data_IF_305013462008
#
_entry.id   IF_305013462008
#
_cell.length_a   1.000
_cell.length_b   1.000
_cell.length_c   1.000
_cell.angle_alpha   90.00
_cell.angle_beta   90.00
_cell.angle_gamma   90.00
#
_symmetry.space_group_name_H-M   'P 1'
#
loop_
_entity.id
_entity.type
_entity.pdbx_description
1 polymer ?
#
# COMPACT_ATOMS: atom_id res chain seq x y z
N UNK A 1 -56.44 -47.65 -6.46
CA UNK A 1 -55.77 -46.66 -5.68
C UNK A 1 -54.69 -46.84 -5.78
N UNK A 2 -54.11 -45.08 -6.16
CA UNK A 2 -52.63 -45.26 -6.54
C UNK A 2 -51.92 -43.97 -5.53
N UNK A 3 -51.11 -44.74 -4.75
CA UNK A 3 -50.19 -44.03 -3.64
C UNK A 3 -49.44 -43.32 -4.18
N UNK A 4 -49.13 -41.91 -3.83
CA UNK A 4 -48.36 -41.45 -4.97
C UNK A 4 -47.48 -40.87 -3.71
N UNK A 5 -46.40 -41.52 -3.71
CA UNK A 5 -44.97 -41.04 -3.20
C UNK A 5 -44.48 -39.74 -2.74
N UNK A 6 -44.92 -38.74 -1.93
CA UNK A 6 -44.44 -37.95 -1.84
C UNK A 6 -42.98 -38.05 -1.76
N UNK A 7 -41.80 -37.14 -2.56
CA UNK A 7 -40.14 -37.47 -1.92
C UNK A 7 -39.97 -36.33 -2.07
N UNK A 8 -39.79 -35.45 -0.62
CA UNK A 8 -39.86 -34.60 0.20
C UNK A 8 -38.35 -34.12 0.51
N UNK A 9 -37.79 -33.58 -1.09
CA UNK A 9 -36.38 -33.62 -1.11
C UNK A 9 -35.66 -32.25 -0.10
N UNK A 10 -35.06 -32.39 0.81
CA UNK A 10 -34.60 -31.89 2.13
C UNK A 10 -33.17 -31.53 1.60
N UNK A 11 -33.45 -30.06 0.90
CA UNK A 11 -31.95 -29.22 0.36
C UNK A 11 -31.43 -28.50 1.72
N UNK A 12 -30.99 -29.29 2.25
CA UNK A 12 -29.88 -28.58 3.27
C UNK A 12 -28.33 -27.59 2.77
N UNK A 13 -28.78 -26.68 2.19
CA UNK A 13 -28.43 -25.87 1.93
C UNK A 13 -26.86 -25.47 2.59
N UNK A 14 -25.94 -25.94 2.59
CA UNK A 14 -24.35 -25.64 3.03
C UNK A 14 -24.15 -24.39 3.16
N UNK A 15 -24.34 -23.67 3.67
CA UNK A 15 -23.77 -22.13 3.60
C UNK A 15 -22.53 -21.80 3.85
N UNK A 16 -21.69 -22.36 3.38
CA UNK A 16 -20.16 -21.97 3.06
C UNK A 16 -19.94 -20.56 3.48
N UNK A 17 -19.98 -20.13 4.72
CA UNK A 17 -19.62 -18.49 5.03
C UNK A 17 -18.48 -18.45 4.44
N UNK A 18 -18.28 -18.05 3.31
CA UNK A 18 -16.72 -17.69 2.73
C UNK A 18 -16.25 -16.67 3.59
N UNK A 19 -15.97 -16.99 4.64
CA UNK A 19 -14.84 -15.93 5.23
C UNK A 19 -13.84 -15.39 3.90
N UNK A 20 -14.18 -13.90 3.62
CA UNK A 20 -12.94 -13.47 2.90
C UNK A 20 -11.63 -13.31 3.08
N UNK A 21 -11.10 -14.06 2.96
CA UNK A 21 -9.71 -14.15 3.54
C UNK A 21 -8.87 -12.66 2.90
N UNK A 22 -8.05 -11.95 3.62
CA UNK A 22 -7.19 -11.03 2.81
C UNK A 22 -6.19 -11.67 1.69
N UNK A 23 -6.12 -10.75 0.58
CA UNK A 23 -5.44 -11.51 -0.31
C UNK A 23 -3.96 -11.71 -0.23
N UNK A 24 -3.35 -12.64 -0.94
CA UNK A 24 -1.68 -12.70 -0.29
C UNK A 24 -1.20 -11.22 -1.08
N UNK A 25 -0.25 -10.98 0.14
CA UNK A 25 0.61 -9.55 -0.30
C UNK A 25 1.53 -9.76 -1.64
N UNK A 26 1.82 -10.91 -2.20
CA UNK A 26 2.63 -11.63 -3.30
C UNK A 26 2.05 -11.15 -4.25
N UNK A 27 0.49 -11.73 -4.41
CA UNK A 27 -0.77 -11.39 -5.18
C UNK A 27 -0.77 -10.02 -5.70
N UNK A 28 -1.16 -9.12 -4.31
CA UNK A 28 -1.24 -7.97 -4.59
C UNK A 28 -0.22 -7.07 -5.59
N UNK A 29 1.51 -7.46 -4.95
CA UNK A 29 2.22 -7.00 -5.87
C UNK A 29 2.30 -7.70 -7.03
N UNK A 30 1.91 -8.45 -7.52
CA UNK A 30 2.40 -9.17 -8.78
C UNK A 30 0.76 -8.41 -9.54
N UNK A 31 -0.48 -8.43 -9.37
CA UNK A 31 -1.18 -7.54 -9.95
C UNK A 31 -0.31 -5.87 -10.29
N UNK A 32 -0.53 -5.56 -9.24
CA UNK A 32 0.16 -3.97 -9.09
C UNK A 32 1.36 -3.89 -9.93
N UNK A 33 2.60 -4.50 -10.16
CA UNK A 33 3.30 -4.77 -11.21
C UNK A 33 2.67 -5.07 -12.74
N UNK A 34 1.76 -6.19 -12.58
CA UNK A 34 1.54 -6.05 -14.30
C UNK A 34 0.85 -5.01 -14.58
N UNK A 35 0.03 -3.66 -13.52
CA UNK A 35 -0.79 -2.97 -14.11
C UNK A 35 0.24 -2.15 -14.24
N UNK A 36 1.37 -1.48 -13.35
CA UNK A 36 2.07 -0.61 -13.74
C UNK A 36 3.13 -1.05 -15.26
N UNK A 37 3.05 -1.89 -15.56
CA UNK A 37 3.77 -2.43 -16.46
C UNK A 37 2.92 -1.66 -18.23
N UNK A 38 1.97 -2.15 -17.99
CA UNK A 38 0.33 -1.61 -18.60
C UNK A 38 0.63 -0.19 -18.99
N UNK A 39 1.05 0.40 -17.84
CA UNK A 39 0.49 1.46 -17.82
C UNK A 39 1.89 2.72 -18.09
N UNK A 40 2.67 2.13 -18.34
CA UNK A 40 4.18 2.39 -17.97
C UNK A 40 4.72 3.18 -16.86
N UNK A 41 3.94 2.81 -15.52
CA UNK A 41 4.13 3.24 -14.60
C UNK A 41 5.35 2.52 -13.61
N UNK A 42 5.50 3.33 -12.32
CA UNK A 42 6.30 2.52 -11.73
C UNK A 42 5.11 1.76 -10.42
N UNK A 43 5.74 1.50 -9.35
CA UNK A 43 4.78 0.55 -8.47
C UNK A 43 5.15 1.22 -6.62
N UNK A 44 4.36 1.98 -6.19
CA UNK A 44 4.75 2.47 -4.66
C UNK A 44 4.10 1.83 -3.67
N UNK A 45 5.10 0.56 -2.96
CA UNK A 45 4.41 -0.45 -2.64
C UNK A 45 4.59 0.22 -0.58
N UNK A 46 3.04 0.24 -0.10
CA UNK A 46 3.09 0.91 1.47
C UNK A 46 2.58 0.22 2.24
N UNK A 47 3.04 -0.42 3.03
CA UNK A 47 3.26 -1.57 4.09
C UNK A 47 2.75 -0.75 5.08
N UNK A 48 1.26 -0.84 6.04
CA UNK A 48 0.19 -0.15 6.83
C UNK A 48 -0.25 -1.07 8.03
N UNK A 49 -0.67 -0.48 8.52
CA UNK A 49 -1.36 -0.93 9.67
C UNK A 49 -2.84 -0.18 10.17
N UNK A 50 -3.88 -0.74 10.12
CA UNK A 50 -5.46 -0.20 10.46
C UNK A 50 -4.86 0.45 12.03
N UNK A 51 -4.24 0.47 13.18
CA UNK A 51 -3.57 1.50 14.14
C UNK A 51 -2.89 2.23 13.82
N UNK A 52 -2.08 2.16 12.68
CA UNK A 52 -0.88 3.39 12.06
C UNK A 52 -1.62 4.74 12.79
N UNK A 53 -1.48 5.43 13.10
CA UNK A 53 -2.08 7.17 12.91
C UNK A 53 -0.96 7.92 12.09
N UNK A 54 0.45 7.49 11.44
CA UNK A 54 1.32 8.11 10.47
C UNK A 54 1.04 7.29 9.09
N UNK A 55 0.54 6.28 9.15
CA UNK A 55 -0.23 5.32 7.55
C UNK A 55 -1.37 6.04 7.09
N UNK A 56 -2.15 6.82 8.07
CA UNK A 56 -3.55 6.91 7.63
C UNK A 56 -2.93 8.58 7.24
N UNK A 57 -2.14 9.03 7.66
CA UNK A 57 -1.72 10.36 7.52
C UNK A 57 -1.07 10.87 5.96
N UNK A 58 -0.37 9.52 6.05
CA UNK A 58 0.53 9.31 4.85
C UNK A 58 -0.79 9.11 3.08
N UNK A 59 -1.42 8.35 3.46
CA UNK A 59 -3.06 7.57 2.94
C UNK A 59 -3.43 9.30 2.33
N UNK A 60 -4.19 9.96 3.83
CA UNK A 60 -4.58 11.06 3.27
C UNK A 60 -3.68 12.30 2.53
N UNK A 61 -2.83 12.00 2.37
CA UNK A 61 -1.70 13.52 1.94
C UNK A 61 -1.78 12.44 0.35
N UNK A 62 -1.20 11.62 0.18
CA UNK A 62 -1.15 10.48 -1.26
C UNK A 62 -2.58 11.17 -1.73
N UNK A 63 -4.10 10.96 -1.37
CA UNK A 63 -5.39 10.95 -1.99
C UNK A 63 -5.62 12.36 -1.99
N UNK A 64 -4.71 13.38 -1.51
CA UNK A 64 -5.28 14.96 -1.49
C UNK A 64 -5.78 15.16 -2.94
N UNK A 65 -6.59 15.85 -3.34
CA UNK A 65 -6.92 16.63 -4.84
C UNK A 65 -5.64 17.10 -5.34
N UNK A 66 -4.58 17.69 -4.32
CA UNK A 66 -3.45 18.49 -5.26
C UNK A 66 -2.72 17.05 -5.44
N UNK A 67 -2.52 15.81 -4.85
CA UNK A 67 -1.47 14.93 -4.61
C UNK A 67 -2.02 13.84 -5.63
N UNK A 68 -2.83 13.53 -5.47
CA UNK A 68 -3.15 12.20 -6.22
C UNK A 68 -3.59 12.10 -7.62
N UNK A 69 -3.78 13.09 -8.29
CA UNK A 69 -3.08 12.97 -9.95
C UNK A 69 -1.42 13.19 -10.37
N UNK A 70 -0.96 13.63 -9.69
CA UNK A 70 0.78 13.77 -9.59
C UNK A 70 1.35 12.19 -9.31
N UNK A 71 0.91 11.64 -8.38
CA UNK A 71 1.30 10.04 -7.85
C UNK A 71 0.80 9.17 -8.88
N UNK A 72 -0.68 9.43 -9.22
CA UNK A 72 -1.43 8.28 -9.96
C UNK A 72 -0.99 7.80 -11.67
N UNK A 73 -0.14 9.41 -12.05
CA UNK A 73 0.51 9.67 -13.22
C UNK A 73 1.73 8.78 -13.30
N UNK A 74 2.41 8.70 -12.08
CA UNK A 74 3.78 8.20 -11.92
C UNK A 74 3.96 6.58 -11.35
N UNK A 75 2.96 6.53 -10.91
CA UNK A 75 2.78 5.21 -9.55
C UNK A 75 1.60 4.68 -10.12
N UNK A 76 1.58 3.49 -9.50
CA UNK A 76 0.39 2.33 -9.14
C UNK A 76 0.80 2.59 -7.49
N UNK A 77 0.18 2.72 -6.79
CA UNK A 77 -0.32 2.89 -4.98
C UNK A 77 -0.64 1.38 -4.82
N UNK A 78 0.35 1.07 -3.87
CA UNK A 78 0.00 -0.22 -3.76
C UNK A 78 0.19 -0.41 -2.05
N UNK A 79 -0.56 -1.14 -1.60
CA UNK A 79 -1.32 -1.41 -0.28
C UNK A 79 -0.73 -2.64 0.47
N UNK A 80 -0.29 -2.27 1.50
CA UNK A 80 -0.05 -4.09 2.10
C UNK A 80 -0.27 -4.04 3.83
N UNK A 81 -1.24 -4.60 4.39
CA UNK A 81 -1.19 -4.45 5.85
C UNK A 81 -0.32 -5.41 6.05
N UNK A 82 0.30 -5.02 7.47
CA UNK A 82 1.13 -5.87 8.65
C UNK A 82 0.96 -5.51 9.71
N UNK A 83 2.14 -6.15 10.57
CA UNK A 83 1.31 -6.31 12.09
C UNK A 83 0.72 -5.65 12.44
N UNK A 84 -0.73 -6.15 12.58
CA UNK A 84 -2.24 -6.14 12.96
C UNK A 84 -2.21 -6.50 14.23
N UNK A 85 -3.14 -6.35 15.15
CA UNK A 85 -3.55 -6.85 16.45
C UNK A 85 -4.50 -6.99 16.81
N UNK A 86 -4.46 -8.22 17.67
CA UNK A 86 -5.99 -9.29 18.34
C UNK A 86 -6.89 -9.30 17.10
N UNK A 87 -7.82 -9.19 16.76
CA UNK A 87 -8.74 -9.49 16.12
C UNK A 87 -8.50 -8.80 14.58
N UNK A 88 -7.84 -7.48 14.49
CA UNK A 88 -7.61 -7.08 13.31
C UNK A 88 -6.08 -8.08 12.39
N UNK A 89 -5.72 -9.25 13.32
CA UNK A 89 -4.94 -9.71 12.04
C UNK A 89 -6.14 -10.56 11.32
N UNK A 90 -6.78 -11.23 12.03
CA UNK A 90 -7.44 -12.13 10.55
C UNK A 90 -8.62 -11.20 9.50
N UNK A 91 -8.69 -10.24 9.91
CA UNK A 91 -9.40 -9.09 9.35
C UNK A 91 -8.75 -8.38 8.07
N UNK A 92 -8.05 -7.93 8.60
CA UNK A 92 -6.95 -7.01 7.78
C UNK A 92 -5.27 -7.42 6.99
N UNK A 93 -5.05 -8.06 7.83
CA UNK A 93 -3.85 -8.39 7.41
C UNK A 93 -3.45 -9.25 6.27
N UNK A 94 -2.41 -8.56 5.30
CA UNK A 94 -2.50 -9.77 4.26
C UNK A 94 -1.68 -10.50 4.47
N UNK A 95 -1.92 -12.42 4.16
CA UNK A 95 -1.09 -13.24 4.37
C UNK A 95 0.71 -12.86 3.32
N UNK A 96 1.67 -13.63 4.14
CA UNK A 96 2.63 -12.86 3.48
C UNK A 96 3.29 -11.59 3.45
N UNK A 97 2.23 -10.69 4.35
CA UNK A 97 2.74 -9.15 4.11
C UNK A 97 4.08 -8.86 4.91
N UNK A 98 4.25 -9.42 6.27
CA UNK A 98 5.54 -9.37 7.13
C UNK A 98 6.85 -9.81 5.96
N UNK A 99 6.48 -11.17 5.45
CA UNK A 99 7.87 -11.70 4.87
C UNK A 99 8.01 -10.88 3.52
N UNK A 100 7.42 -10.26 2.86
CA UNK A 100 7.26 -8.87 1.89
C UNK A 100 7.92 -8.23 2.09
N UNK A 101 7.74 -7.13 3.61
CA UNK A 101 7.92 -6.21 3.55
C UNK A 101 9.73 -6.48 4.22
N UNK A 102 9.88 -7.46 4.88
CA UNK A 102 11.36 -8.07 5.44
C UNK A 102 12.05 -8.43 3.84
N UNK A 103 11.48 -8.78 2.78
CA UNK A 103 12.68 -9.09 1.30
C UNK A 103 12.95 -7.61 1.49
N UNK A 104 12.42 -6.05 1.03
CA UNK A 104 12.54 -5.29 1.26
C UNK A 104 13.28 -4.69 2.30
N UNK A 105 13.76 -5.21 3.35
CA UNK A 105 14.64 -4.95 4.18
C UNK A 105 14.04 -3.88 5.52
N UNK A 106 12.47 -3.99 5.12
CA UNK A 106 11.34 -3.28 6.33
C UNK A 106 12.13 -3.87 7.36
N UNK A 107 12.08 -4.90 8.07
CA UNK A 107 12.01 -5.81 9.51
C UNK A 107 11.61 -4.63 10.44
N UNK A 108 12.47 -3.63 10.93
CA UNK A 108 12.41 -2.81 11.76
C UNK A 108 12.39 -1.75 11.43
N UNK A 109 12.26 -1.37 10.49
CA UNK A 109 11.37 -0.09 10.11
C UNK A 109 10.47 0.94 10.82
N UNK A 110 9.27 0.37 11.28
CA UNK A 110 8.12 1.19 11.84
C UNK A 110 7.19 0.93 10.42
N UNK A 111 5.95 1.48 10.81
CA UNK A 111 5.09 1.98 10.04
C UNK A 111 4.78 3.53 9.42
N UNK A 112 4.46 3.98 8.35
CA UNK A 112 4.91 3.39 6.94
C UNK A 112 6.13 3.15 6.52
N UNK A 113 6.16 2.34 5.89
CA UNK A 113 7.06 1.78 4.92
C UNK A 113 6.48 1.55 3.93
N UNK A 114 7.31 2.24 2.73
CA UNK A 114 7.55 2.32 1.72
C UNK A 114 8.76 1.75 0.48
N UNK A 115 8.24 1.14 -0.36
CA UNK A 115 9.34 1.05 -1.31
C UNK A 115 8.84 1.27 -2.88
N UNK A 116 9.32 2.23 -3.76
CA UNK A 116 9.51 2.50 -4.96
C UNK A 116 10.02 1.00 -6.09
N UNK A 117 9.42 0.86 -6.94
CA UNK A 117 9.60 -0.21 -7.56
C UNK A 117 9.36 0.33 -9.54
N UNK A 118 10.29 -0.22 -9.83
CA UNK A 118 10.05 -0.40 -11.39
C UNK A 118 8.78 -1.58 -11.57
N UNK A 119 8.30 -1.40 -13.19
CA UNK A 119 7.44 -1.91 -13.27
C UNK A 119 7.81 -3.87 -13.64
N UNK A 120 9.20 -3.68 -13.24
CA UNK A 120 9.84 -5.51 -13.41
C UNK A 120 10.20 -6.08 -12.24
N UNK A 121 9.86 -4.98 -11.42
CA UNK A 121 9.72 -5.47 -9.52
C UNK A 121 11.38 -4.99 -9.19
N UNK A 122 12.31 -4.35 -9.61
CA UNK A 122 13.71 -3.63 -9.57
C UNK A 122 13.24 -2.74 -8.16
N UNK A 123 13.98 -2.41 -7.31
CA UNK A 123 13.59 -1.24 -6.17
C UNK A 123 14.55 -0.20 -6.68
N UNK A 124 13.80 0.79 -6.93
CA UNK A 124 14.11 2.17 -7.46
C UNK A 124 14.86 3.27 -6.32
N UNK A 125 13.94 3.03 -5.13
CA UNK A 125 14.51 3.80 -4.04
C UNK A 125 13.06 3.33 -2.75
N UNK A 126 13.54 3.46 -1.86
CA UNK A 126 12.42 3.17 -0.52
C UNK A 126 12.30 4.35 0.80
N UNK A 127 11.62 4.28 1.81
CA UNK A 127 11.56 5.34 2.80
C UNK A 127 12.54 5.35 4.18
N UNK A 128 13.75 4.10 3.88
CA UNK A 128 14.64 4.89 4.27
C UNK A 128 15.81 6.43 3.79
N UNK A 129 16.48 7.05 4.97
CA UNK A 129 16.97 8.23 4.84
C UNK A 129 18.60 8.12 4.66
N UNK A 130 19.70 8.64 4.25
CA UNK A 130 20.61 8.46 4.46
C UNK A 130 21.68 7.98 5.50
N UNK A 131 21.17 8.16 6.70
CA UNK A 131 21.89 7.58 8.08
C UNK A 131 20.61 5.68 8.04
N UNK A 132 19.89 5.45 7.58
CA UNK A 132 18.79 4.07 7.20
C UNK A 132 18.10 4.61 8.42
N UNK A 133 17.39 5.59 8.65
CA UNK A 133 16.12 5.80 9.52
C UNK A 133 15.15 5.73 8.72
N UNK A 134 13.91 5.17 9.10
CA UNK A 134 12.20 5.32 8.05
C UNK A 134 12.13 6.93 8.32
N UNK A 135 11.94 7.24 7.00
CA UNK A 135 11.21 8.55 7.53
C UNK A 135 9.49 8.23 7.09
N UNK A 136 8.96 6.95 7.01
CA UNK A 136 7.65 6.81 7.16
C UNK A 136 6.57 7.55 6.38
N UNK A 137 5.74 8.18 6.98
CA UNK A 137 4.99 9.59 6.25
C UNK A 137 5.76 10.69 6.69
N UNK A 138 6.10 11.36 5.93
CA UNK A 138 7.10 12.65 5.94
C UNK A 138 6.41 13.98 6.15
N UNK A 139 6.66 14.62 7.01
CA UNK A 139 6.32 15.78 8.11
C UNK A 139 7.27 16.64 7.95
N UNK A 140 8.67 16.73 8.43
CA UNK A 140 9.41 17.58 8.90
C UNK A 140 9.84 18.15 7.35
N UNK A 141 10.18 19.48 7.29
CA UNK A 141 10.54 19.54 6.03
C UNK A 141 11.92 19.14 5.52
N UNK A 142 13.02 18.22 6.49
CA UNK A 142 13.81 17.45 5.75
C UNK A 142 13.72 16.49 5.27
N UNK A 143 12.33 15.73 5.83
CA UNK A 143 11.83 14.24 5.84
C UNK A 143 10.98 14.44 4.11
N UNK A 144 10.31 15.52 4.08
CA UNK A 144 9.63 16.18 2.99
C UNK A 144 10.49 16.55 1.87
N UNK A 145 11.52 17.14 2.10
CA UNK A 145 12.83 17.51 0.52
C UNK A 145 13.27 15.77 0.59
N UNK A 146 13.46 15.07 1.64
CA UNK A 146 14.24 13.55 1.39
C UNK A 146 13.70 12.32 0.11
N UNK A 147 11.83 12.46 0.24
CA UNK A 147 10.82 12.19 -0.39
C UNK A 147 10.29 12.79 -1.10
N UNK A 148 10.43 14.09 -1.85
CA UNK A 148 10.48 14.65 -2.99
C UNK A 148 11.09 14.77 -3.68
N UNK A 149 13.07 14.21 -3.64
CA UNK A 149 14.21 13.94 -4.29
C UNK A 149 13.96 12.86 -4.91
N UNK A 150 13.52 11.59 -4.20
CA UNK A 150 13.39 10.35 -4.29
C UNK A 150 12.18 10.44 -5.67
N UNK A 151 10.98 11.29 -5.00
CA UNK A 151 10.17 10.98 -6.62
C UNK A 151 10.54 11.71 -7.35
N UNK A 152 11.20 12.85 -7.71
CA UNK A 152 12.58 13.16 -8.55
C UNK A 152 13.40 12.34 -9.72
N UNK A 153 14.02 11.55 -8.85
CA UNK A 153 14.89 10.74 -9.37
C UNK A 153 13.92 8.78 -9.68
N UNK A 154 12.84 8.88 -9.39
CA UNK A 154 11.83 7.98 -9.85
C UNK A 154 10.35 7.78 -10.57
N UNK A 155 10.43 9.57 -11.27
CA UNK A 155 9.26 9.66 -11.99
C UNK A 155 9.84 10.94 -12.84
N UNK A 156 8.09 10.94 -13.65
CA UNK A 156 8.43 12.16 -14.63
C UNK A 156 7.94 13.63 -14.12
N UNK A 157 7.90 13.73 -12.83
CA UNK A 157 7.20 15.03 -11.72
C UNK A 157 8.10 16.20 -12.22
N UNK A 158 7.46 17.38 -12.84
CA UNK A 158 8.29 18.87 -13.33
C UNK A 158 8.56 19.19 -11.42
N UNK A 159 9.27 19.80 -11.64
CA UNK A 159 9.60 20.68 -10.29
C UNK A 159 8.55 21.71 -10.10
N UNK A 160 7.55 21.87 -10.20
CA UNK A 160 6.43 22.54 -9.91
C UNK A 160 5.37 21.63 -8.92
N UNK A 161 5.06 20.45 -9.98
CA UNK A 161 4.51 19.20 -9.14
C UNK A 161 5.24 18.93 -8.29
N UNK A 162 6.59 18.46 -8.17
CA UNK A 162 7.22 17.89 -6.90
C UNK A 162 6.95 19.00 -5.65
N UNK A 163 7.12 20.80 -5.80
CA UNK A 163 6.70 21.28 -4.91
C UNK A 163 5.04 21.33 -4.72
N UNK A 164 4.06 21.11 -5.23
CA UNK A 164 2.94 20.92 -5.11
C UNK A 164 2.63 19.80 -3.78
N UNK A 165 3.37 18.61 -4.10
CA UNK A 165 3.71 17.53 -3.08
C UNK A 165 4.29 17.99 -1.56
N UNK A 166 5.14 18.58 -2.19
CA UNK A 166 6.17 19.18 -0.83
C UNK A 166 5.31 19.88 -0.25
N UNK A 167 4.78 21.11 -0.36
CA UNK A 167 3.44 21.81 0.28
C UNK A 167 2.66 21.32 0.96
N UNK A 168 1.82 19.94 0.20
CA UNK A 168 0.85 19.26 1.07
C UNK A 168 1.50 18.21 1.86
N UNK A 169 2.33 17.56 1.74
CA UNK A 169 3.17 16.89 2.94
C UNK A 169 3.70 18.04 4.43
N UNK A 170 4.09 18.57 4.30
CA UNK A 170 4.90 19.67 5.06
C UNK A 170 3.97 19.75 5.93
N UNK A 171 4.32 20.10 7.24
CA UNK A 171 3.58 20.74 8.52
C UNK A 171 4.07 21.82 8.50
N UNK A 172 3.22 22.65 8.40
CA UNK A 172 2.92 23.97 8.89
C UNK A 172 3.42 24.30 10.47
N UNK A 173 4.42 24.64 11.06
CA UNK A 173 4.25 25.44 12.45
C UNK A 173 3.11 26.46 12.54
N UNK A 174 2.60 26.06 13.29
CA UNK A 174 0.94 26.39 14.03
C UNK A 174 1.39 27.54 15.35
#
# INVERSE_FOLDING_TARGET
>A
MKLRKLITVLFIGLFFSLHAQQEDANKILEKSLSQAKKENKNVLLIFHASWCGWCKKMEKNLNSDAVKPLIDKNYIPTYVSVQERGENIKKYENPNGQDLMNKYQGKEAGLPFWVMLDAKGNVLDNSFDKNKENIGCPASPEEVSEFRDKLQKTSSLTASQLQTIYDNFVQKKS
#
